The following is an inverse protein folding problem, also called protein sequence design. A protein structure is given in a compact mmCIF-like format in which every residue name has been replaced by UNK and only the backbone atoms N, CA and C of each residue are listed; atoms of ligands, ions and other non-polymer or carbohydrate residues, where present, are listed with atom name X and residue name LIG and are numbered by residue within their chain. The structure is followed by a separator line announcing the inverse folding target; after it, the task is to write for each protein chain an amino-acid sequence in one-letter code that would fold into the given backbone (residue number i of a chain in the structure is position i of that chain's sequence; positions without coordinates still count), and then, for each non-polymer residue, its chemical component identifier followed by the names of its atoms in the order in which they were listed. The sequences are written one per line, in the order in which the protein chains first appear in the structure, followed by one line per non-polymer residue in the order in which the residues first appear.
data_IF_865785246483
#
_entry.id   IF_865785246483
#
_cell.length_a   1.000
_cell.length_b   1.000
_cell.length_c   1.000
_cell.angle_alpha   90.00
_cell.angle_beta   90.00
_cell.angle_gamma   90.00
#
_symmetry.space_group_name_H-M   'P 1'
#
loop_
_entity.id
_entity.type
_entity.pdbx_description
1 polymer ?
#
# COMPACT_ATOMS: atom_id res chain seq x y z
N UNK A 1 -31.77 6.13 35.90
CA UNK A 1 -33.00 7.07 36.55
C UNK A 1 -33.87 7.23 37.78
N UNK A 2 -34.34 7.98 38.04
CA UNK A 2 -35.21 8.18 38.97
C UNK A 2 -36.59 7.87 38.25
N UNK A 3 -37.30 7.16 37.97
CA UNK A 3 -38.43 6.45 37.26
C UNK A 3 -39.53 7.29 37.69
N UNK A 4 -39.51 7.88 38.87
CA UNK A 4 -40.63 8.29 39.77
C UNK A 4 -40.58 9.63 41.05
N UNK A 5 -41.00 10.41 41.15
CA UNK A 5 -40.90 11.08 42.49
C UNK A 5 -41.92 10.33 43.56
N UNK A 6 -40.88 10.30 44.97
CA UNK A 6 -41.41 9.67 45.75
C UNK A 6 -42.37 10.18 46.58
N UNK A 7 -43.48 10.01 46.50
CA UNK A 7 -44.87 10.59 47.35
C UNK A 7 -45.08 9.89 48.65
N UNK A 8 -44.92 11.05 49.69
CA UNK A 8 -45.60 11.11 51.14
C UNK A 8 -46.56 11.92 51.53
N UNK A 9 -47.60 11.85 52.19
CA UNK A 9 -48.14 12.03 52.86
C UNK A 9 -49.67 11.44 53.53
N UNK A 10 -50.38 12.51 53.61
CA UNK A 10 -51.72 11.78 54.94
C UNK A 10 -52.80 12.66 54.06
N UNK A 11 -54.27 11.80 53.68
CA UNK A 11 -55.22 12.03 53.20
C UNK A 11 -56.74 12.19 54.18
N UNK A 12 -57.88 12.77 54.55
CA UNK A 12 -58.60 12.44 55.22
C UNK A 12 -59.32 12.22 53.50
N UNK A 13 -60.47 11.39 54.89
CA UNK A 13 -61.85 11.41 53.84
C UNK A 13 -63.14 11.69 54.61
N UNK A 14 -63.43 12.31 54.30
CA UNK A 14 -64.45 13.31 54.84
C UNK A 14 -65.70 12.22 55.55
N UNK A 15 -66.12 12.75 56.77
CA UNK A 15 -67.78 11.70 57.16
C UNK A 15 -68.72 12.02 56.19
N UNK A 16 -69.70 11.14 56.01
CA UNK A 16 -70.33 10.46 54.47
C UNK A 16 -69.85 11.07 52.90
N UNK A 17 -68.27 10.56 53.17
CA UNK A 17 -67.68 10.44 51.66
C UNK A 17 -67.05 9.13 51.44
N UNK A 18 -66.66 8.50 50.33
CA UNK A 18 -66.42 7.26 50.26
C UNK A 18 -65.00 7.80 49.66
N UNK A 19 -64.65 8.49 49.00
CA UNK A 19 -63.26 9.05 49.01
C UNK A 19 -62.74 10.20 49.68
N UNK A 20 -61.26 10.44 49.02
CA UNK A 20 -61.28 11.79 49.44
C UNK A 20 -61.40 12.88 48.75
N UNK A 21 -61.06 14.27 49.18
CA UNK A 21 -61.14 15.49 48.33
C UNK A 21 -60.38 15.62 47.40
N UNK A 22 -59.25 14.93 47.23
CA UNK A 22 -57.68 14.67 46.85
C UNK A 22 -57.50 13.60 46.67
N UNK A 23 -56.92 13.62 45.41
CA UNK A 23 -55.72 12.57 44.61
C UNK A 23 -54.40 12.57 45.03
N UNK A 24 -53.94 11.64 45.32
CA UNK A 24 -52.59 11.14 44.99
C UNK A 24 -51.79 11.34 43.72
N UNK A 25 -50.96 12.16 43.58
CA UNK A 25 -50.23 12.30 42.17
C UNK A 25 -49.11 11.47 42.58
N UNK A 26 -48.68 10.15 41.88
CA UNK A 26 -47.27 9.87 41.26
C UNK A 26 -46.72 10.18 40.59
N UNK A 27 -45.73 11.00 40.58
CA UNK A 27 -45.21 11.97 39.15
C UNK A 27 -44.41 11.05 38.47
N UNK A 28 -44.27 10.26 37.23
CA UNK A 28 -43.60 9.71 36.62
C UNK A 28 -42.53 10.78 35.70
N UNK A 29 -41.34 10.35 35.85
CA UNK A 29 -40.44 10.79 35.16
C UNK A 29 -40.01 10.50 33.93
N UNK A 30 -39.56 11.27 32.62
CA UNK A 30 -39.16 10.65 31.62
C UNK A 30 -38.03 11.47 31.67
N UNK A 31 -37.04 10.55 30.47
CA UNK A 31 -35.58 10.54 30.37
C UNK A 31 -35.75 10.25 29.03
N UNK A 32 -34.01 9.75 28.63
CA UNK A 32 -33.90 9.35 27.07
C UNK A 32 -33.32 7.93 27.78
N UNK A 33 -33.15 6.83 28.54
CA UNK A 33 -32.50 5.70 28.79
C UNK A 33 -33.47 4.55 28.52
N UNK A 34 -33.11 3.85 27.65
CA UNK A 34 -33.86 2.15 27.46
C UNK A 34 -33.27 1.31 28.83
N UNK A 35 -34.95 1.80 29.29
CA UNK A 35 -35.42 1.24 30.28
C UNK A 35 -35.16 -0.68 30.37
N UNK A 36 -35.66 -1.25 31.38
CA UNK A 36 -36.53 -2.49 31.58
C UNK A 36 -37.58 -2.32 31.44
N UNK A 37 -38.73 -3.02 30.96
CA UNK A 37 -39.76 -3.14 31.18
C UNK A 37 -40.05 -3.70 31.92
N UNK A 38 -41.70 -3.09 32.11
CA UNK A 38 -42.47 -3.49 33.67
C UNK A 38 -41.77 -3.14 35.28
N UNK A 39 -41.14 -2.16 35.17
CA UNK A 39 -40.75 -1.48 36.45
C UNK A 39 -42.06 -1.07 37.39
N UNK A 40 -41.60 -1.89 38.53
CA UNK A 40 -42.87 -1.63 39.53
C UNK A 40 -42.82 -0.89 40.43
N UNK A 41 -43.88 0.16 40.64
CA UNK A 41 -44.23 1.19 42.08
C UNK A 41 -44.59 0.81 42.95
N UNK A 42 -44.60 0.40 44.32
CA UNK A 42 -45.69 -0.40 45.25
C UNK A 42 -45.82 1.11 46.17
N UNK A 43 -47.23 1.41 46.19
CA UNK A 43 -48.03 2.38 47.00
C UNK A 43 -48.54 1.62 48.03
N UNK A 44 -48.28 1.79 49.34
CA UNK A 44 -48.88 1.66 50.40
C UNK A 44 -49.27 2.41 51.48
N UNK A 45 -50.55 2.06 51.52
CA UNK A 45 -51.31 2.74 52.54
C UNK A 45 -51.34 2.10 53.74
N UNK A 46 -51.19 3.33 54.97
CA UNK A 46 -50.79 2.72 56.29
C UNK A 46 -52.15 3.34 56.99
N UNK A 47 -52.54 2.81 57.89
CA UNK A 47 -53.39 3.29 58.34
C UNK A 47 -52.88 3.94 59.86
N UNK A 48 -53.09 5.49 59.57
CA UNK A 48 -52.45 6.03 60.83
C UNK A 48 -53.18 5.70 62.45
N UNK A 49 -52.31 5.69 63.26
CA UNK A 49 -53.43 4.86 64.12
C UNK A 49 -53.42 6.91 64.97
N UNK A 50 -54.43 6.19 65.82
CA UNK A 50 -55.77 7.10 66.76
C UNK A 50 -54.97 8.57 66.46
N UNK A 51 -56.19 9.50 66.02
CA UNK A 51 -55.60 10.72 66.01
C UNK A 51 -55.60 11.48 66.94
N UNK A 52 -54.62 11.71 67.77
CA UNK A 52 -54.32 12.30 69.06
C UNK A 52 -54.99 13.84 69.54
N UNK A 53 -56.24 14.05 68.73
CA UNK A 53 -56.54 15.80 68.62
C UNK A 53 -57.81 16.06 69.31
N UNK A 54 -58.34 14.92 69.95
CA UNK A 54 -59.57 14.82 70.64
C UNK A 54 -60.98 14.93 69.58
N UNK A 55 -60.78 15.23 68.36
CA UNK A 55 -61.85 15.13 67.53
C UNK A 55 -62.91 14.07 67.32
N UNK A 56 -62.18 12.92 67.35
CA UNK A 56 -62.67 11.65 66.82
C UNK A 56 -62.45 11.35 65.76
N UNK A 57 -61.58 11.90 64.46
CA UNK A 57 -61.81 12.13 63.59
C UNK A 57 -60.36 11.24 62.93
N UNK A 58 -59.60 10.30 63.84
CA UNK A 58 -58.98 9.56 63.70
C UNK A 58 -59.53 8.02 63.57
N UNK A 59 -59.80 7.10 62.42
CA UNK A 59 -60.27 5.72 62.57
C UNK A 59 -60.44 5.18 64.48
N UNK A 60 -61.13 5.60 65.17
CA UNK A 60 -61.05 4.57 66.41
C UNK A 60 -61.64 3.21 65.97
N UNK A 61 -61.03 2.52 66.05
CA UNK A 61 -61.23 1.11 66.81
C UNK A 61 -61.76 0.66 67.88
N UNK A 62 -62.52 1.79 68.51
CA UNK A 62 -62.59 1.96 69.76
C UNK A 62 -63.80 1.79 70.82
N UNK A 63 -64.86 1.60 70.40
CA UNK A 63 -65.96 1.46 70.72
C UNK A 63 -67.01 0.86 70.33
N UNK A 64 -67.13 0.64 69.10
CA UNK A 64 -68.22 0.21 68.31
C UNK A 64 -67.90 -0.67 67.61
N UNK A 65 -67.94 -2.29 67.54
CA UNK A 65 -67.20 -3.56 66.94
C UNK A 65 -67.62 -3.34 65.65
N UNK A 66 -67.18 -2.19 65.07
CA UNK A 66 -66.92 -2.46 63.43
C UNK A 66 -65.54 -2.54 63.04
N UNK A 67 -65.31 -3.69 63.18
CA UNK A 67 -63.78 -3.71 62.23
C UNK A 67 -63.69 -3.46 61.16
N UNK A 68 -63.01 -2.36 60.86
CA UNK A 68 -62.49 -2.10 59.27
C UNK A 68 -61.65 -3.07 58.90
N UNK A 69 -62.46 -3.86 57.84
CA UNK A 69 -62.15 -4.90 57.10
C UNK A 69 -61.35 -4.13 56.80
N UNK A 70 -59.91 -4.35 56.55
CA UNK A 70 -58.89 -4.24 56.07
C UNK A 70 -58.83 -4.70 54.33
N UNK A 71 -59.26 -3.68 53.81
CA UNK A 71 -58.96 -3.72 52.22
C UNK A 71 -57.57 -3.84 51.59
N UNK A 72 -56.89 -3.75 50.36
CA UNK A 72 -55.86 -3.88 49.76
C UNK A 72 -54.82 -2.53 50.09
N UNK A 73 -54.05 -2.79 50.99
CA UNK A 73 -53.32 -2.01 51.21
C UNK A 73 -51.87 -1.42 50.56
N UNK A 74 -52.12 -2.26 49.32
CA UNK A 74 -51.08 -1.92 48.96
C UNK A 74 -51.36 -2.01 47.18
N UNK A 75 -50.86 -1.18 46.31
CA UNK A 75 -51.16 -0.92 45.03
C UNK A 75 -50.22 -0.95 44.08
N UNK A 76 -49.95 -1.98 43.32
CA UNK A 76 -48.36 -2.01 42.65
C UNK A 76 -49.08 -1.32 40.98
N UNK A 77 -47.96 -0.17 40.98
CA UNK A 77 -48.05 0.41 39.11
C UNK A 77 -46.89 -0.25 38.63
N UNK A 78 -47.31 -0.47 37.17
CA UNK A 78 -46.54 -0.69 36.39
C UNK A 78 -46.15 0.55 35.37
N UNK A 79 -44.23 1.32 35.33
CA UNK A 79 -44.34 2.04 34.69
C UNK A 79 -43.22 0.83 33.16
N UNK A 80 -44.21 1.54 32.10
CA UNK A 80 -43.64 1.07 31.06
C UNK A 80 -42.75 2.26 29.94
N UNK A 81 -41.60 1.47 30.07
CA UNK A 81 -40.12 2.10 28.89
C UNK A 81 -41.18 2.70 27.87
N UNK A 82 -40.64 4.18 27.22
CA UNK A 82 -41.41 4.79 26.11
C UNK A 82 -39.94 5.11 25.53
N UNK A 83 -38.81 4.89 25.88
CA UNK A 83 -37.82 4.81 25.02
C UNK A 83 -37.41 3.94 24.12
N UNK A 84 -36.67 4.48 23.04
CA UNK A 84 -35.87 3.26 22.02
C UNK A 84 -34.48 2.36 22.29
N UNK A 85 -34.70 1.46 22.23
CA UNK A 85 -33.19 1.09 22.42
C UNK A 85 -32.28 1.55 21.64
N UNK A 86 -31.26 1.37 22.18
CA UNK A 86 -30.13 2.36 21.66
C UNK A 86 -29.18 1.43 20.17
N UNK A 87 -28.97 1.95 19.18
CA UNK A 87 -27.63 1.93 18.08
C UNK A 87 -26.62 2.25 18.10
N UNK A 88 -26.06 1.18 17.58
CA UNK A 88 -24.66 0.78 17.70
C UNK A 88 -24.05 1.72 16.63
N UNK A 89 -22.76 2.80 16.20
CA UNK A 89 -22.17 3.17 15.52
C UNK A 89 -20.92 3.53 15.51
N UNK A 90 -19.72 3.67 14.42
CA UNK A 90 -18.39 3.97 14.61
C UNK A 90 -18.49 5.65 14.88
N UNK A 91 -17.91 5.67 16.13
CA UNK A 91 -17.86 7.13 16.77
C UNK A 91 -16.28 7.66 15.72
N UNK A 92 -16.52 8.80 15.41
CA UNK A 92 -15.48 10.12 14.88
C UNK A 92 -14.70 10.46 16.07
N UNK A 93 -13.17 10.69 15.97
CA UNK A 93 -12.52 11.05 16.80
C UNK A 93 -12.74 12.68 17.41
N UNK A 94 -13.79 13.28 16.12
CA UNK A 94 -14.35 14.60 17.04
C UNK A 94 -15.36 14.36 17.98
N UNK A 95 -15.97 13.53 18.04
CA UNK A 95 -17.19 13.03 19.04
C UNK A 95 -18.36 13.82 18.44
N UNK A 96 -18.68 13.98 17.04
CA UNK A 96 -19.55 14.75 16.50
C UNK A 96 -20.45 14.01 14.95
N UNK A 97 -19.78 13.12 14.39
CA UNK A 97 -20.12 12.55 13.24
C UNK A 97 -19.92 11.08 13.28
N UNK A 98 -20.59 10.11 12.66
CA UNK A 98 -20.66 8.81 12.15
C UNK A 98 -19.01 8.61 11.19
N UNK A 99 -18.41 8.15 12.13
CA UNK A 99 -16.95 8.14 10.88
C UNK A 99 -17.48 6.98 10.50
N UNK A 100 -17.40 7.01 8.89
CA UNK A 100 -17.22 5.60 8.00
C UNK A 100 -16.00 5.10 7.50
N UNK A 101 -14.87 6.25 8.03
CA UNK A 101 -13.43 6.31 7.20
C UNK A 101 -12.28 6.59 8.22
N UNK A 102 -11.11 5.66 8.18
CA UNK A 102 -9.68 6.45 8.85
C UNK A 102 -9.14 5.78 8.25
N UNK A 103 -7.54 5.75 8.42
CA UNK A 103 -6.39 5.51 8.18
C UNK A 103 -5.11 5.30 9.19
N UNK A 104 -4.96 4.61 9.16
CA UNK A 104 -3.22 3.87 9.30
C UNK A 104 -1.82 3.80 8.96
N UNK A 105 -0.80 3.54 9.38
CA UNK A 105 0.21 3.43 8.41
C UNK A 105 0.41 2.00 9.01
N UNK A 106 1.08 1.06 7.63
CA UNK A 106 1.95 -0.05 8.09
C UNK A 106 2.50 -0.36 9.10
N UNK A 107 2.51 -1.20 9.86
CA UNK A 107 3.22 -2.09 11.60
C UNK A 107 2.31 -1.14 12.36
N UNK A 108 1.70 -0.40 12.05
CA UNK A 108 1.10 0.90 13.09
C UNK A 108 -0.62 0.05 13.99
N UNK A 109 -1.29 0.65 14.93
CA UNK A 109 -2.41 0.31 15.27
C UNK A 109 -3.60 1.13 15.30
N UNK A 110 -4.23 0.96 14.77
CA UNK A 110 -5.93 1.89 15.09
C UNK A 110 -6.48 1.33 15.51
N UNK A 111 -6.82 1.95 16.90
CA UNK A 111 -7.79 2.18 17.75
C UNK A 111 -9.00 2.38 17.15
N UNK A 112 -10.18 1.53 17.17
CA UNK A 112 -11.38 1.94 16.47
C UNK A 112 -12.65 2.22 18.08
N UNK A 113 -12.97 3.23 17.91
CA UNK A 113 -14.31 3.30 19.02
C UNK A 113 -16.02 3.54 18.24
N UNK A 114 -16.36 2.40 18.53
CA UNK A 114 -17.73 2.57 18.54
C UNK A 114 -18.63 2.56 19.62
N UNK A 115 -19.89 3.56 19.39
CA UNK A 115 -20.58 4.18 20.67
C UNK A 115 -22.11 3.63 20.30
N UNK A 116 -22.88 4.14 21.52
CA UNK A 116 -24.74 3.84 21.07
C UNK A 116 -25.18 5.25 21.57
N UNK A 117 -26.13 5.29 20.39
CA UNK A 117 -26.91 6.42 20.69
C UNK A 117 -27.46 7.35 22.16
N UNK A 118 -27.97 6.05 23.12
CA UNK A 118 -28.35 6.26 24.06
C UNK A 118 -27.78 5.56 25.48
N UNK A 119 -27.70 6.08 26.55
CA UNK A 119 -27.40 4.67 27.99
C UNK A 119 -28.64 3.82 27.72
N UNK A 120 -28.07 2.68 28.33
CA UNK A 120 -29.33 1.37 28.64
C UNK A 120 -29.69 1.07 29.46
N UNK A 121 -30.03 0.58 30.68
CA UNK A 121 -30.10 -0.56 31.26
C UNK A 121 -29.85 -1.84 31.34
N UNK A 122 -29.65 -2.41 30.23
CA UNK A 122 -29.38 -3.57 29.47
C UNK A 122 -28.14 -3.89 28.81
N UNK A 123 -27.76 -4.98 29.33
CA UNK A 123 -26.00 -5.32 28.79
C UNK A 123 -25.83 -5.33 27.25
N UNK A 124 -25.50 -4.49 26.99
CA UNK A 124 -25.63 -4.65 25.60
C UNK A 124 -24.18 -5.37 24.55
N UNK A 125 -24.12 -6.26 23.67
CA UNK A 125 -22.92 -6.93 23.19
C UNK A 125 -22.81 -6.40 21.63
N UNK A 126 -21.94 -5.69 21.29
CA UNK A 126 -21.35 -5.99 19.95
C UNK A 126 -20.65 -6.62 19.47
N UNK A 127 -21.10 -7.13 18.24
CA UNK A 127 -20.14 -7.80 17.53
C UNK A 127 -19.54 -6.89 16.28
N UNK A 128 -18.21 -7.78 15.95
CA UNK A 128 -17.61 -6.71 14.68
C UNK A 128 -17.43 -8.66 13.80
N UNK A 129 -16.97 -8.04 12.81
CA UNK A 129 -16.50 -8.78 11.25
C UNK A 129 -15.90 -7.97 10.43
N UNK A 130 -14.70 -8.63 9.72
CA UNK A 130 -14.32 -8.03 8.59
C UNK A 130 -15.50 -8.64 7.24
N UNK A 131 -15.62 -7.12 6.91
CA UNK A 131 -17.01 -7.56 5.81
C UNK A 131 -16.09 -8.29 4.53
N UNK A 132 -14.95 -8.44 4.21
CA UNK A 132 -14.26 -9.13 3.37
C UNK A 132 -14.55 -8.46 2.02
N UNK A 133 -14.79 -7.23 1.80
CA UNK A 133 -15.01 -6.43 0.57
C UNK A 133 -13.55 -5.27 0.62
N UNK A 134 -12.68 -4.92 1.29
CA UNK A 134 -11.71 -4.27 1.09
C UNK A 134 -10.54 -5.41 0.66
N UNK A 135 -9.15 -4.90 0.09
CA UNK A 135 -8.35 -5.26 -0.98
C UNK A 135 -7.17 -5.66 -0.11
N UNK A 136 -7.20 -5.35 1.12
CA UNK A 136 -5.87 -5.55 2.07
C UNK A 136 -6.33 -7.37 2.68
N UNK A 137 -5.33 -7.52 2.65
CA UNK A 137 -4.81 -9.25 2.62
C UNK A 137 -5.28 -9.74 4.57
N UNK A 138 -6.37 -10.39 4.45
CA UNK A 138 -5.96 -10.74 6.25
C UNK A 138 -5.45 -11.66 6.43
N UNK A 139 -4.53 -11.80 7.30
CA UNK A 139 -3.19 -11.95 8.01
C UNK A 139 -1.98 -11.98 7.42
N UNK A 140 -1.86 -10.92 6.10
CA UNK A 140 -0.74 -10.28 5.98
C UNK A 140 -0.49 -9.27 6.24
N UNK A 141 -1.76 -8.68 5.71
CA UNK A 141 -1.73 -6.99 5.78
C UNK A 141 -1.85 -6.30 7.10
N UNK A 142 -2.74 -7.22 8.30
CA UNK A 142 -3.58 -7.35 8.76
C UNK A 142 -3.86 -8.46 9.45
N UNK A 143 -3.33 -7.88 11.82
CA UNK A 143 -4.10 -9.30 11.78
C UNK A 143 -5.17 -9.64 11.99
N UNK A 144 -5.47 -10.77 11.56
CA UNK A 144 -7.14 -11.39 11.28
C UNK A 144 -8.25 -10.80 11.77
N UNK A 145 -9.41 -10.38 11.73
CA UNK A 145 -10.67 -10.22 12.45
C UNK A 145 -11.54 -11.54 12.23
N UNK A 146 -11.36 -11.98 13.32
CA UNK A 146 -12.05 -13.20 13.36
C UNK A 146 -13.84 -12.69 13.14
N UNK A 147 -14.43 -13.51 12.31
CA UNK A 147 -16.01 -13.24 12.05
C UNK A 147 -16.59 -13.29 13.63
N UNK A 148 -17.27 -12.32 13.61
CA UNK A 148 -18.11 -12.16 14.56
C UNK A 148 -17.60 -12.45 16.16
N UNK A 149 -16.38 -11.51 15.71
CA UNK A 149 -15.72 -11.20 17.56
C UNK A 149 -16.44 -10.63 18.31
N UNK A 150 -17.04 -11.01 19.58
CA UNK A 150 -17.68 -9.80 20.60
C UNK A 150 -16.81 -8.71 21.30
N UNK A 151 -16.94 -7.89 20.86
CA UNK A 151 -16.79 -6.67 21.47
C UNK A 151 -16.61 -6.86 23.29
N UNK A 152 -16.39 -5.80 23.90
CA UNK A 152 -16.30 -6.04 25.53
C UNK A 152 -18.01 -5.58 25.31
N UNK A 153 -18.64 -6.07 26.56
CA UNK A 153 -20.31 -6.28 26.94
C UNK A 153 -20.24 -4.37 27.61
N UNK A 154 -20.54 -3.67 26.61
CA UNK A 154 -21.42 -2.41 27.58
C UNK A 154 -22.57 -2.95 28.53
N UNK A 155 -21.85 -2.98 29.96
CA UNK A 155 -22.82 -2.98 30.76
C UNK A 155 -23.77 -2.20 31.14
N UNK A 156 -25.02 -2.68 31.00
CA UNK A 156 -26.43 -1.49 31.72
C UNK A 156 -26.05 -1.24 33.29
N UNK A 157 -26.42 -0.29 33.87
CA UNK A 157 -26.63 0.22 34.92
C UNK A 157 -28.02 0.43 35.58
N UNK A 158 -29.05 -0.24 36.37
CA UNK A 158 -29.91 0.15 36.96
C UNK A 158 -30.19 1.80 36.80
N UNK A 159 -31.44 2.51 36.58
CA UNK A 159 -31.64 3.46 36.30
C UNK A 159 -31.00 4.37 35.41
N UNK A 160 -29.90 3.83 34.01
CA UNK A 160 -29.41 4.51 33.36
C UNK A 160 -28.02 5.15 33.53
N UNK A 161 -28.02 5.88 34.88
CA UNK A 161 -26.89 6.71 35.27
C UNK A 161 -25.92 6.34 35.13
N UNK A 162 -24.51 6.76 34.32
CA UNK A 162 -23.44 6.44 34.22
C UNK A 162 -22.99 5.10 33.70
N UNK A 163 -24.44 4.57 32.83
CA UNK A 163 -23.74 3.14 31.85
C UNK A 163 -22.91 4.04 30.89
N UNK A 164 -21.92 3.11 30.73
CA UNK A 164 -21.20 3.04 29.55
C UNK A 164 -21.77 3.28 27.96
N UNK A 165 -21.65 3.72 27.62
CA UNK A 165 -22.19 4.17 26.10
C UNK A 165 -21.12 3.67 24.71
N UNK A 166 -19.33 3.47 25.30
CA UNK A 166 -18.81 3.07 24.01
C UNK A 166 -17.73 2.21 24.53
N UNK A 167 -17.67 1.75 23.18
CA UNK A 167 -16.37 0.79 23.57
C UNK A 167 -15.15 0.99 22.64
N UNK A 168 -14.19 0.07 22.93
CA UNK A 168 -13.14 0.40 21.78
C UNK A 168 -12.04 -0.72 21.42
N UNK A 169 -12.03 -1.20 20.00
CA UNK A 169 -10.72 -2.48 19.74
C UNK A 169 -9.96 -1.67 18.93
N UNK A 170 -9.02 -2.55 18.88
CA UNK A 170 -7.78 -2.57 18.23
C UNK A 170 -7.64 -2.96 16.84
N UNK A 171 -7.01 -2.48 15.67
CA UNK A 171 -6.51 -3.38 14.35
C UNK A 171 -5.57 -2.85 14.36
N UNK A 172 -4.31 -3.67 14.37
CA UNK A 172 -3.00 -3.91 14.08
C UNK A 172 -2.79 -4.52 12.83
N UNK A 173 -2.32 -3.36 11.96
CA UNK A 173 -1.43 -3.88 10.84
C UNK A 173 0.25 -4.30 10.92
N UNK A 174 -0.08 -4.83 9.92
CA UNK A 174 1.49 -5.21 9.37
C UNK A 174 2.48 -4.75 8.73
N UNK A 175 4.02 -5.08 9.12
CA UNK A 175 4.96 -4.11 8.32
C UNK A 175 5.75 -4.97 7.94
N UNK A 176 5.77 -4.29 6.72
CA UNK A 176 6.66 -5.29 6.09
C UNK A 176 7.75 -4.12 5.16
N UNK A 177 7.93 -4.73 4.03
CA UNK A 177 9.15 -3.53 3.05
C UNK A 177 9.13 -3.91 1.47
N UNK A 178 8.14 -3.79 1.45
CA UNK A 178 7.28 -3.72 -0.25
C UNK A 178 6.73 -2.42 -0.36
N UNK A 179 6.97 -1.75 -1.47
CA UNK A 179 6.38 -0.49 -2.09
C UNK A 179 4.95 -1.25 -2.50
N UNK A 180 4.02 -0.40 -1.55
CA UNK A 180 2.59 -1.30 -2.40
C UNK A 180 1.50 0.07 -2.86
N UNK A 181 0.09 -0.55 -3.38
CA UNK A 181 -0.54 0.57 -3.07
C UNK A 181 -1.43 0.66 -1.77
N UNK A 182 -1.95 2.20 -1.58
CA UNK A 182 -2.80 1.94 -0.26
C UNK A 182 -3.71 1.03 -0.05
N UNK A 183 -4.03 0.02 1.36
CA UNK A 183 -5.03 -0.82 0.90
C UNK A 183 -6.03 -1.02 2.01
N UNK A 184 -7.27 -1.15 1.55
CA UNK A 184 -8.05 -1.23 2.38
C UNK A 184 -9.10 -2.43 3.54
N UNK A 185 -9.38 -2.21 4.48
CA UNK A 185 -9.94 -2.92 5.56
C UNK A 185 -11.40 -2.59 5.44
N UNK A 186 -12.28 -3.04 5.28
CA UNK A 186 -13.58 -2.96 5.31
C UNK A 186 -14.20 -3.87 6.69
N UNK A 187 -14.69 -3.27 7.88
CA UNK A 187 -15.37 -3.50 9.37
C UNK A 187 -16.98 -3.65 9.06
N UNK A 188 -17.17 -4.16 9.28
CA UNK A 188 -18.83 -4.22 9.57
C UNK A 188 -19.29 -4.46 11.34
N UNK A 189 -20.11 -3.63 11.82
CA UNK A 189 -20.77 -4.40 13.08
C UNK A 189 -22.21 -5.01 12.35
N UNK A 190 -21.51 -6.44 13.77
CA UNK A 190 -23.01 -7.53 12.93
C UNK A 190 -23.78 -7.85 14.48
N UNK A 191 -25.30 -7.92 14.02
CA UNK A 191 -26.18 -8.35 14.71
C UNK A 191 -26.10 -9.77 14.52
N UNK A 192 -25.88 -10.60 15.60
CA UNK A 192 -26.09 -12.27 15.34
C UNK A 192 -27.23 -12.70 15.43
N UNK A 193 -27.72 -12.97 14.80
CA UNK A 193 -29.07 -14.02 14.89
C UNK A 193 -28.97 -15.15 15.80
N UNK A 194 -28.03 -15.64 15.99
CA UNK A 194 -27.84 -16.89 16.43
C UNK A 194 -27.23 -16.79 17.70
N UNK A 195 -27.27 -16.39 18.47
CA UNK A 195 -27.08 -15.83 19.87
C UNK A 195 -28.47 -16.41 21.16
N UNK A 196 -28.18 -17.65 21.14
CA UNK A 196 -29.43 -18.38 22.23
C UNK A 196 -29.15 -18.32 23.32
N UNK A 197 -29.05 -17.07 23.91
CA UNK A 197 -29.19 -16.69 25.57
C UNK A 197 -29.37 -15.52 25.78
N UNK A 198 -30.31 -15.25 26.56
CA UNK A 198 -31.05 -14.23 27.05
C UNK A 198 -30.12 -12.67 27.55
N UNK A 199 -29.68 -12.19 26.29
CA UNK A 199 -29.18 -10.99 26.08
C UNK A 199 -29.62 -10.09 25.03
N UNK A 200 -30.21 -8.73 25.02
CA UNK A 200 -30.57 -8.33 24.21
C UNK A 200 -30.02 -7.80 23.05
N UNK A 201 -30.04 -7.95 21.93
CA UNK A 201 -29.07 -8.13 20.82
C UNK A 201 -29.53 -6.59 20.51
N UNK A 202 -29.00 -5.35 20.39
CA UNK A 202 -28.93 -4.58 19.39
C UNK A 202 -29.45 -4.97 18.47
N UNK A 203 -31.32 -5.02 17.70
CA UNK A 203 -31.63 -4.70 16.60
C UNK A 203 -30.77 -3.59 16.10
N UNK A 204 -30.55 -2.95 15.59
CA UNK A 204 -29.94 -2.07 14.23
C UNK A 204 -31.27 -1.91 13.84
N UNK A 205 -32.29 -1.33 15.21
CA UNK A 205 -33.87 -0.79 14.90
C UNK A 205 -33.19 0.87 14.14
N UNK A 206 -34.17 0.86 12.62
CA UNK A 206 -34.54 1.98 12.13
C UNK A 206 -34.87 3.10 13.45
N UNK A 207 -33.50 3.74 13.65
CA UNK A 207 -34.40 4.46 15.01
C UNK A 207 -35.80 5.47 14.56
N UNK A 208 -36.43 5.48 15.39
CA UNK A 208 -37.83 5.86 14.96
C UNK A 208 -38.75 5.47 13.59
N UNK A 209 -39.05 4.80 13.92
CA UNK A 209 -39.95 4.18 12.82
C UNK A 209 -40.27 4.53 11.64
N UNK A 210 -39.21 4.86 11.15
CA UNK A 210 -39.00 5.39 9.47
C UNK A 210 -38.39 4.72 8.88
N UNK A 211 -38.52 4.13 7.70
CA UNK A 211 -37.94 3.13 6.60
C UNK A 211 -36.53 3.72 6.17
N UNK A 212 -35.95 4.56 7.11
CA UNK A 212 -34.47 4.80 7.21
C UNK A 212 -33.38 3.44 7.79
N UNK A 213 -33.60 2.33 6.81
CA UNK A 213 -32.52 1.45 6.57
C UNK A 213 -31.26 2.19 6.58
N UNK A 214 -31.02 2.22 7.96
CA UNK A 214 -28.96 2.87 8.33
C UNK A 214 -28.47 1.29 8.04
N UNK A 215 -28.48 1.47 6.79
CA UNK A 215 -27.07 -0.01 6.68
C UNK A 215 -26.48 -0.44 7.71
N UNK A 216 -25.77 -1.45 7.51
CA UNK A 216 -24.93 -2.45 8.19
C UNK A 216 -23.77 -1.30 8.44
N UNK A 217 -23.83 -0.68 9.74
CA UNK A 217 -22.27 0.34 10.08
C UNK A 217 -20.94 -0.53 9.28
N UNK A 218 -20.46 0.25 8.73
CA UNK A 218 -19.27 -0.31 7.95
C UNK A 218 -18.28 1.38 8.22
N UNK A 219 -16.86 0.47 8.82
CA UNK A 219 -15.80 1.49 8.57
C UNK A 219 -14.83 0.74 7.87
N UNK A 220 -14.46 1.88 7.14
CA UNK A 220 -13.35 1.74 6.12
C UNK A 220 -11.83 2.23 6.69
N UNK A 221 -11.10 1.50 6.84
CA UNK A 221 -9.80 1.59 7.12
C UNK A 221 -8.75 1.48 5.87
N UNK A 222 -7.80 2.53 5.38
CA UNK A 222 -7.12 2.28 4.63
C UNK A 222 -5.90 1.96 5.50
N UNK A 223 -5.19 1.21 5.11
CA UNK A 223 -3.72 0.99 5.45
C UNK A 223 -2.74 1.95 4.17
N UNK A 224 -1.51 2.45 4.94
CA UNK A 224 -0.95 3.64 3.86
C UNK A 224 0.28 2.81 3.92
N UNK A 225 0.84 2.55 2.74
CA UNK A 225 2.08 2.12 2.04
C UNK A 225 3.03 3.30 3.04
N UNK A 226 4.34 3.08 3.79
CA UNK A 226 4.76 3.90 3.90
C UNK A 226 6.38 3.85 3.62
N UNK A 227 6.54 2.73 2.70
CA UNK A 227 7.66 2.31 1.49
C UNK A 227 8.31 3.67 1.13
N UNK A 228 9.43 4.15 0.56
CA UNK A 228 9.98 4.91 -0.16
C UNK A 228 10.15 4.17 -2.06
N UNK A 229 9.53 4.89 -3.12
CA UNK A 229 9.80 4.19 -3.59
C UNK A 229 10.85 3.89 -4.19
N UNK A 230 10.62 2.47 -4.63
CA UNK A 230 11.92 1.36 -5.39
C UNK A 230 13.22 2.47 -6.30
N UNK A 231 14.86 2.38 -5.92
CA UNK A 231 15.48 3.09 -6.63
C UNK A 231 15.76 1.39 -7.98
N UNK A 232 15.96 2.66 -9.08
CA UNK A 232 16.09 1.62 -10.50
C UNK A 232 17.83 1.66 -10.97
N UNK A 233 18.42 0.12 -11.16
CA UNK A 233 19.93 0.65 -10.83
C UNK A 233 20.49 -0.43 -11.77
N UNK A 234 21.43 -0.03 -12.31
CA UNK A 234 22.15 -1.39 -13.42
C UNK A 234 22.96 -2.25 -12.72
N UNK A 235 22.71 -3.28 -12.33
CA UNK A 235 23.39 -4.60 -11.35
C UNK A 235 24.55 -5.05 -11.62
N UNK A 236 25.24 -4.37 -13.14
CA UNK A 236 26.59 -4.72 -12.96
C UNK A 236 27.88 -3.75 -12.69
N UNK A 237 27.66 -3.10 -11.46
CA UNK A 237 28.28 -2.15 -11.03
C UNK A 237 28.47 -2.29 -9.45
N UNK A 238 29.60 -2.28 -9.11
CA UNK A 238 29.79 -2.37 -7.60
C UNK A 238 29.94 -1.04 -6.91
N UNK A 239 28.64 -0.34 -6.51
CA UNK A 239 28.77 0.42 -5.41
C UNK A 239 29.04 1.61 -5.96
N UNK A 240 29.61 2.18 -7.36
CA UNK A 240 29.81 2.98 -8.17
C UNK A 240 28.78 3.61 -9.12
N UNK A 241 28.18 5.07 -9.52
CA UNK A 241 27.59 5.50 -10.11
C UNK A 241 27.39 5.19 -11.65
N UNK A 242 28.40 3.94 -11.92
CA UNK A 242 28.96 3.71 -13.38
C UNK A 242 29.13 2.15 -13.40
N UNK A 243 27.85 1.44 -14.31
CA UNK A 243 28.25 0.07 -14.29
C UNK A 243 29.03 -0.46 -15.73
N UNK A 244 29.39 -1.05 -15.64
CA UNK A 244 30.44 -2.08 -16.54
C UNK A 244 30.67 -2.62 -17.42
N UNK A 245 30.74 -3.36 -18.27
CA UNK A 245 30.87 -4.69 -19.14
C UNK A 245 31.79 -4.35 -19.91
N UNK A 246 32.23 -5.69 -20.38
CA UNK A 246 33.33 -6.11 -21.24
C UNK A 246 33.22 -7.19 -22.18
N UNK A 247 32.83 -7.06 -23.42
CA UNK A 247 32.15 -8.49 -24.41
C UNK A 247 33.74 -8.28 -25.53
N UNK A 248 33.82 -9.39 -26.57
CA UNK A 248 34.33 -9.61 -27.48
C UNK A 248 33.50 -9.35 -28.57
N UNK A 249 34.16 -8.30 -29.58
CA UNK A 249 32.84 -8.28 -30.98
C UNK A 249 32.40 -9.65 -31.77
N UNK A 250 33.37 -11.07 -31.09
CA UNK A 250 32.95 -12.19 -32.17
C UNK A 250 32.06 -12.91 -30.75
N UNK A 251 31.46 -12.65 -29.58
CA UNK A 251 31.14 -12.92 -28.52
C UNK A 251 29.26 -13.50 -29.04
N UNK A 252 28.73 -11.87 -30.05
CA UNK A 252 27.25 -12.35 -30.52
C UNK A 252 26.15 -11.25 -30.28
N UNK A 253 26.46 -11.73 -28.57
CA UNK A 253 25.75 -10.93 -27.33
C UNK A 253 25.63 -10.75 -26.28
N UNK A 254 25.31 -9.10 -25.54
CA UNK A 254 25.47 -8.94 -24.00
C UNK A 254 24.03 -8.75 -23.39
N UNK A 255 23.98 -8.73 -22.15
CA UNK A 255 22.90 -9.09 -21.44
C UNK A 255 22.96 -8.08 -20.51
N UNK A 256 22.06 -7.01 -20.55
CA UNK A 256 22.13 -5.93 -19.79
C UNK A 256 20.90 -5.96 -18.92
N UNK A 257 21.11 -6.09 -17.19
CA UNK A 257 20.53 -6.31 -15.94
C UNK A 257 20.04 -5.33 -15.39
N UNK A 258 19.09 -4.46 -14.66
CA UNK A 258 18.44 -3.62 -14.22
C UNK A 258 17.74 -4.30 -13.29
N UNK A 259 17.36 -4.01 -12.25
CA UNK A 259 17.17 -4.41 -10.20
C UNK A 259 16.50 -3.11 -10.15
N UNK A 260 15.34 -3.38 -8.61
CA UNK A 260 14.74 -2.54 -7.73
C UNK A 260 15.73 -2.36 -6.52
N UNK A 261 16.01 -1.29 -5.77
CA UNK A 261 16.21 -1.51 -4.54
C UNK A 261 15.29 -1.94 -3.66
N UNK A 262 14.77 -2.33 -3.36
CA UNK A 262 13.32 -2.63 -2.72
C UNK A 262 12.07 -3.65 -3.87
N UNK A 263 11.64 -4.69 -2.95
CA UNK A 263 10.39 -5.05 -3.75
C UNK A 263 9.42 -4.09 -3.65
N UNK A 264 8.50 -4.56 -5.07
CA UNK A 264 7.36 -3.87 -5.46
C UNK A 264 5.96 -4.92 -5.52
N UNK A 265 4.59 -4.35 -5.66
CA UNK A 265 3.62 -4.61 -5.97
C UNK A 265 3.40 -3.88 -7.62
N UNK A 266 3.75 -2.67 -7.83
CA UNK A 266 3.33 -1.66 -8.49
C UNK A 266 4.06 -2.50 -9.89
N UNK A 267 3.62 -2.05 -11.19
CA UNK A 267 4.24 -2.31 -12.27
C UNK A 267 5.33 -0.86 -12.57
N UNK A 268 6.86 -0.77 -12.41
CA UNK A 268 7.56 0.03 -12.88
C UNK A 268 8.01 -0.24 -14.61
N UNK A 269 7.81 1.01 -14.76
CA UNK A 269 8.79 1.41 -16.46
C UNK A 269 10.04 2.20 -16.31
N UNK A 270 10.75 1.78 -16.95
CA UNK A 270 11.98 2.71 -17.16
C UNK A 270 12.67 3.14 -18.02
N UNK A 271 12.69 4.28 -18.59
CA UNK A 271 13.23 4.46 -20.19
C UNK A 271 14.41 4.60 -20.27
N UNK A 272 15.08 4.00 -21.04
CA UNK A 272 16.40 4.09 -21.39
C UNK A 272 17.30 4.80 -22.75
N UNK A 273 18.05 5.30 -23.05
CA UNK A 273 19.05 5.37 -23.89
C UNK A 273 20.18 5.23 -24.23
N UNK A 274 20.85 5.54 -25.76
CA UNK A 274 22.35 4.90 -26.24
C UNK A 274 22.87 6.10 -25.85
N UNK A 275 23.83 6.57 -25.69
CA UNK A 275 24.44 7.92 -25.31
C UNK A 275 25.96 7.67 -26.17
N UNK A 276 26.90 8.52 -26.28
CA UNK A 276 28.30 8.61 -27.12
C UNK A 276 28.74 9.36 -25.90
N UNK A 277 28.84 9.59 -25.00
CA UNK A 277 29.53 10.48 -24.23
C UNK A 277 31.47 9.41 -23.81
N UNK A 278 31.22 8.18 -24.39
CA UNK A 278 32.53 7.79 -24.43
C UNK A 278 33.18 7.32 -25.43
N UNK A 279 35.09 7.08 -25.07
CA UNK A 279 35.54 7.96 -26.58
C UNK A 279 36.59 6.24 -26.62
N UNK A 280 36.76 5.57 -27.71
CA UNK A 280 36.13 5.56 -28.98
C UNK A 280 34.29 5.12 -29.04
N UNK A 281 33.53 5.54 -29.17
CA UNK A 281 31.83 5.30 -29.60
C UNK A 281 31.75 4.36 -30.67
N UNK A 282 31.37 3.38 -29.90
CA UNK A 282 30.70 2.31 -31.13
C UNK A 282 29.51 2.63 -31.42
N UNK A 283 29.28 2.09 -32.93
CA UNK A 283 28.45 2.78 -33.82
C UNK A 283 27.14 1.42 -33.80
N UNK A 284 25.87 2.53 -33.34
CA UNK A 284 24.40 1.37 -33.02
C UNK A 284 23.67 1.87 -34.51
N UNK A 285 22.77 0.94 -34.68
CA UNK A 285 21.56 0.69 -35.35
C UNK A 285 20.68 0.02 -34.71
N UNK A 286 19.45 0.66 -35.51
CA UNK A 286 17.99 -0.33 -34.86
C UNK A 286 17.83 -2.22 -35.52
N UNK A 287 19.22 -2.17 -36.30
CA UNK A 287 19.10 -3.34 -37.10
C UNK A 287 20.57 -4.46 -37.11
N UNK A 288 20.90 -5.15 -37.88
CA UNK A 288 21.83 -5.84 -37.97
C UNK A 288 22.02 -4.82 -39.47
N UNK A 289 23.51 -4.58 -40.09
CA UNK A 289 23.99 -3.73 -40.78
C UNK A 289 25.57 -4.20 -41.23
N UNK A 290 26.12 -4.43 -42.31
CA UNK A 290 27.80 -3.94 -42.43
C UNK A 290 28.69 -2.92 -41.41
N UNK A 291 29.95 -3.08 -41.10
CA UNK A 291 30.73 -1.72 -40.84
C UNK A 291 30.26 -0.50 -41.63
N UNK A 292 30.05 0.27 -40.56
CA UNK A 292 30.88 0.56 -39.38
C UNK A 292 29.84 0.29 -38.37
N UNK A 293 28.65 -0.76 -38.17
CA UNK A 293 28.15 -1.10 -37.34
C UNK A 293 28.25 -1.98 -36.19
N UNK A 294 28.47 -1.51 -35.21
CA UNK A 294 29.61 -2.50 -33.88
C UNK A 294 28.59 -3.32 -33.25
N UNK A 295 27.19 -2.57 -33.29
CA UNK A 295 25.91 -3.31 -32.53
C UNK A 295 24.48 -2.64 -32.83
N UNK A 296 23.74 -3.71 -32.83
CA UNK A 296 22.18 -3.08 -33.12
C UNK A 296 21.70 -3.43 -31.61
N UNK A 297 19.99 -2.66 -31.40
CA UNK A 297 19.06 -2.73 -30.57
C UNK A 297 17.80 -1.99 -31.41
N UNK A 298 16.64 -2.94 -31.59
CA UNK A 298 15.52 -1.96 -32.20
C UNK A 298 14.87 -0.35 -31.25
N UNK A 299 16.10 -0.36 -29.87
CA UNK A 299 15.29 0.71 -29.26
C UNK A 299 16.95 1.64 -29.11
N UNK A 300 17.69 1.75 -30.54
CA UNK A 300 18.97 2.35 -30.96
C UNK A 300 18.87 3.57 -30.92
N UNK A 301 17.94 4.09 -31.96
CA UNK A 301 17.44 5.71 -31.79
C UNK A 301 16.13 5.57 -31.53
N UNK A 302 16.22 6.57 -30.53
CA UNK A 302 14.73 6.86 -29.44
C UNK A 302 14.91 6.31 -28.54
N UNK A 303 15.67 5.23 -27.86
CA UNK A 303 15.58 4.59 -26.85
C UNK A 303 14.28 3.47 -26.75
N UNK A 304 14.73 2.78 -25.05
CA UNK A 304 13.45 2.04 -25.19
C UNK A 304 13.16 2.07 -23.78
N UNK A 305 12.12 0.90 -23.48
CA UNK A 305 11.73 1.23 -22.36
C UNK A 305 11.25 -0.05 -21.42
N UNK A 306 12.03 -0.39 -20.32
CA UNK A 306 12.29 -1.93 -19.78
C UNK A 306 10.69 -1.91 -18.64
N UNK A 307 9.84 -2.80 -18.87
CA UNK A 307 9.27 -3.27 -17.87
C UNK A 307 9.35 -4.35 -16.99
N UNK A 308 9.38 -3.57 -15.61
CA UNK A 308 9.41 -4.40 -14.52
C UNK A 308 8.17 -4.81 -13.49
N UNK A 309 7.46 -5.99 -13.78
CA UNK A 309 6.67 -6.39 -13.18
C UNK A 309 6.98 -6.60 -11.46
N UNK A 310 6.46 -6.10 -10.35
CA UNK A 310 5.85 -6.47 -9.25
C UNK A 310 5.10 -7.41 -8.56
N UNK A 311 5.66 -8.45 -8.09
CA UNK A 311 5.50 -9.69 -7.75
C UNK A 311 4.63 -9.38 -5.63
N UNK A 312 4.76 -8.88 -5.22
CA UNK A 312 4.77 -8.41 -3.83
C UNK A 312 5.36 -9.34 -3.42
N UNK A 313 6.90 -10.16 -3.55
CA UNK A 313 7.54 -10.63 -2.69
C UNK A 313 8.80 -9.79 -2.41
N UNK A 314 9.61 -10.44 -1.08
CA UNK A 314 10.80 -10.05 -0.88
C UNK A 314 11.95 -10.07 -1.76
N UNK A 315 11.44 -10.58 -2.68
CA UNK A 315 13.23 -10.24 -3.99
C UNK A 315 12.90 -9.08 -4.91
N UNK A 316 13.91 -7.83 -4.70
CA UNK A 316 14.12 -6.88 -5.53
C UNK A 316 13.90 -7.42 -7.10
N UNK A 317 12.78 -6.92 -7.35
CA UNK A 317 12.59 -7.41 -9.08
C UNK A 317 13.09 -6.93 -9.85
N UNK A 318 13.58 -7.36 -11.11
CA UNK A 318 14.17 -7.24 -12.00
C UNK A 318 14.12 -6.87 -13.53
N UNK A 319 14.73 -6.33 -14.47
CA UNK A 319 14.47 -6.88 -16.05
C UNK A 319 15.79 -6.67 -16.52
N UNK A 320 15.97 -7.11 -18.24
CA UNK A 320 17.21 -7.36 -18.93
C UNK A 320 16.56 -7.05 -20.09
N UNK A 321 17.61 -6.65 -21.15
CA UNK A 321 17.75 -6.41 -22.55
C UNK A 321 19.20 -6.78 -22.92
N UNK A 322 18.50 -7.20 -24.26
CA UNK A 322 20.17 -7.89 -24.85
C UNK A 322 20.16 -6.58 -26.09
N UNK A 323 21.74 -6.64 -26.31
CA UNK A 323 22.90 -5.76 -27.50
C UNK A 323 22.86 -6.83 -27.94
N UNK A 324 22.91 -6.88 -29.28
CA UNK A 324 23.67 -7.80 -30.45
C UNK A 324 24.89 -7.33 -30.94
N UNK A 325 25.84 -7.81 -30.67
CA UNK A 325 27.05 -7.17 -31.07
C UNK A 325 27.32 -7.16 -32.61
N UNK A 326 28.05 -6.94 -33.46
CA UNK A 326 28.32 -7.36 -34.80
C UNK A 326 29.90 -7.43 -35.01
N UNK A 327 30.21 -8.96 -35.43
CA UNK A 327 31.84 -9.07 -36.20
C UNK A 327 31.88 -9.04 -37.01
N UNK A 328 32.78 -7.97 -37.28
CA UNK A 328 33.58 -8.30 -38.64
C UNK A 328 34.99 -8.65 -38.98
N UNK A 329 35.84 -7.81 -39.96
CA UNK A 329 37.33 -8.55 -39.99
C UNK A 329 38.07 -7.19 -40.43
N UNK A 330 37.60 -6.07 -39.69
CA UNK A 330 38.66 -5.06 -39.62
C UNK A 330 38.93 -4.47 -38.04
N UNK A 331 40.47 -4.48 -38.25
CA UNK A 331 41.32 -4.09 -37.37
C UNK A 331 41.10 -2.87 -36.45
N UNK A 332 40.03 -2.68 -35.44
CA UNK A 332 39.58 -1.71 -34.71
C UNK A 332 40.42 -1.16 -33.11
N UNK A 333 39.64 -0.16 -32.59
CA UNK A 333 40.24 0.23 -31.36
C UNK A 333 39.16 -0.55 -30.55
N UNK A 334 39.28 -0.90 -29.51
CA UNK A 334 38.26 -0.90 -28.41
C UNK A 334 36.86 -0.13 -28.13
N UNK A 335 36.10 0.07 -28.34
CA UNK A 335 34.89 0.89 -28.07
C UNK A 335 33.51 0.65 -27.67
N UNK A 336 32.82 1.66 -27.03
CA UNK A 336 32.11 1.87 -25.75
C UNK A 336 30.32 1.92 -26.09
N UNK A 337 29.82 1.36 -25.78
CA UNK A 337 28.02 1.90 -25.93
C UNK A 337 27.88 2.24 -24.43
N UNK A 338 27.54 3.40 -24.46
CA UNK A 338 27.02 4.24 -23.18
C UNK A 338 25.62 3.64 -23.29
N UNK A 339 24.90 3.53 -22.29
CA UNK A 339 23.32 2.91 -21.77
C UNK A 339 23.08 3.93 -20.77
N UNK A 340 22.19 4.96 -20.82
CA UNK A 340 21.49 5.83 -19.56
C UNK A 340 19.80 5.20 -19.30
N UNK A 341 19.43 5.25 -18.03
CA UNK A 341 18.35 5.07 -17.85
C UNK A 341 17.81 6.46 -17.49
N UNK A 342 16.53 6.67 -18.39
CA UNK A 342 15.79 7.97 -18.24
C UNK A 342 15.79 8.39 -16.25
N UNK A 343 15.73 9.87 -16.34
CA UNK A 343 15.10 10.56 -15.28
C UNK A 343 13.91 10.26 -14.80
N UNK A 344 12.87 9.53 -15.54
CA UNK A 344 11.27 9.72 -15.02
C UNK A 344 10.86 8.20 -15.23
N UNK A 345 11.37 7.14 -14.49
CA UNK A 345 10.75 6.07 -14.26
C UNK A 345 9.17 6.20 -13.98
N UNK A 346 8.26 5.13 -13.94
CA UNK A 346 6.97 5.23 -13.70
C UNK A 346 7.26 4.23 -12.30
N UNK A 347 6.44 4.82 -10.98
CA UNK A 347 6.60 3.74 -9.74
C UNK A 347 7.94 3.79 -9.37
N UNK A 348 9.09 4.46 -9.39
CA UNK A 348 10.23 3.87 -9.27
C UNK A 348 11.09 5.15 -9.50
N UNK A 349 12.00 5.57 -8.28
CA UNK A 349 13.07 6.99 -8.81
C UNK A 349 14.13 6.12 -9.36
N UNK A 350 15.04 7.10 -9.91
CA UNK A 350 16.59 7.08 -11.01
C UNK A 350 17.35 6.76 -9.88
N UNK A 351 17.77 5.65 -9.44
CA UNK A 351 19.14 5.17 -8.61
C UNK A 351 20.49 5.85 -9.08
N UNK A 352 21.47 5.50 -8.20
CA UNK A 352 22.81 5.55 -8.04
C UNK A 352 23.37 5.11 -9.49
N UNK A 353 23.32 3.96 -9.81
CA UNK A 353 24.26 3.44 -10.67
C UNK A 353 23.26 3.77 -12.34
N UNK A 354 22.42 5.03 -12.61
CA UNK A 354 22.17 4.81 -14.08
C UNK A 354 22.85 4.97 -15.43
N UNK A 355 24.05 4.85 -15.36
CA UNK A 355 24.69 4.72 -16.60
C UNK A 355 25.56 3.19 -16.40
N UNK A 356 25.21 2.82 -17.98
CA UNK A 356 26.30 1.48 -17.80
C UNK A 356 27.11 2.08 -19.07
N UNK A 357 27.96 1.10 -18.87
CA UNK A 357 29.16 1.25 -20.49
C UNK A 357 30.04 -0.14 -20.38
N UNK A 358 29.47 -0.58 -21.75
CA UNK A 358 29.88 -1.68 -22.30
C UNK A 358 30.74 -1.40 -23.12
N UNK A 359 31.95 -1.89 -22.83
CA UNK A 359 32.92 -1.99 -23.90
C UNK A 359 33.37 -3.41 -24.93
N UNK A 360 33.53 -3.21 -25.87
CA UNK A 360 33.35 -4.19 -27.39
C UNK A 360 34.81 -4.22 -27.47
N UNK A 361 36.01 -5.01 -27.22
CA UNK A 361 36.77 -5.02 -27.94
C UNK A 361 37.01 -5.93 -29.31
N UNK A 362 38.04 -5.46 -29.41
CA UNK A 362 38.69 -6.09 -31.25
C UNK A 362 39.06 -7.21 -31.36
N UNK A 363 38.57 -8.41 -31.92
CA UNK A 363 39.56 -9.44 -31.90
C UNK A 363 40.57 -9.55 -33.33
N UNK A 364 42.06 -9.88 -32.70
CA UNK A 364 43.08 -9.46 -33.58
C UNK A 364 43.06 -9.51 -35.12
N UNK A 365 42.15 -8.65 -35.65
CA UNK A 365 42.12 -8.96 -37.29
C UNK A 365 43.02 -8.14 -38.19
N UNK A 366 44.39 -7.59 -36.99
CA UNK A 366 45.42 -6.64 -37.64
C UNK A 366 46.11 -6.97 -39.02
N UNK A 367 46.18 -6.37 -40.09
CA UNK A 367 45.85 -6.71 -41.25
C UNK A 367 47.82 -6.81 -41.76
N UNK A 368 48.02 -7.74 -42.37
CA UNK A 368 49.39 -7.74 -43.12
C UNK A 368 49.78 -7.76 -44.21
N UNK A 369 50.86 -6.49 -43.70
CA UNK A 369 51.57 -5.74 -45.06
C UNK A 369 51.72 -6.51 -45.79
N UNK A 370 51.63 -6.94 -47.23
CA UNK A 370 52.19 -7.23 -48.26
C UNK A 370 52.51 -6.58 -49.63
N UNK A 371 53.35 -6.41 -50.32
CA UNK A 371 53.46 -6.89 -51.49
C UNK A 371 52.58 -6.99 -52.66
N UNK A 372 51.60 -6.08 -53.66
CA UNK A 372 50.98 -6.73 -54.15
C UNK A 372 51.65 -6.95 -55.62
N UNK A 373 50.96 -8.96 -55.71
CA UNK A 373 51.68 -9.58 -56.79
C UNK A 373 51.92 -9.04 -58.01
N UNK A 374 50.52 -8.21 -58.17
CA UNK A 374 50.52 -7.15 -59.63
C UNK A 374 51.56 -6.13 -59.95
N UNK A 375 52.69 -5.80 -59.12
CA UNK A 375 53.34 -4.96 -59.22
C UNK A 375 54.67 -4.98 -58.91
N UNK A 376 54.68 -6.78 -59.06
CA UNK A 376 56.40 -7.50 -58.76
C UNK A 376 56.52 -8.10 -60.24
N UNK A 377 56.77 -6.75 -61.31
CA UNK A 377 57.62 -7.42 -62.71
C UNK A 377 59.04 -7.82 -62.43
N UNK A 378 59.10 -8.99 -62.17
CA UNK A 378 60.55 -9.52 -62.15
C UNK A 378 60.98 -9.09 -63.74
N UNK A 379 61.82 -8.65 -63.54
CA UNK A 379 62.40 -8.18 -64.96
C UNK A 379 62.29 -6.99 -65.42
N UNK A 380 62.59 -5.59 -64.75
CA UNK A 380 63.53 -4.34 -64.77
C UNK A 380 64.88 -4.56 -65.57
N UNK A 381 64.99 -4.67 -66.58
CA UNK A 381 66.59 -4.62 -67.24
C UNK A 381 66.85 -3.25 -67.65
N UNK A 382 67.94 -3.03 -67.09
CA UNK A 382 68.62 -1.45 -66.99
C UNK A 382 69.12 -1.68 -68.33
N UNK A 383 68.23 -0.14 -68.75
CA UNK A 383 68.46 -0.51 -70.18
C UNK A 383 69.33 0.81 -70.59
N UNK A 384 70.50 0.72 -71.13
CA UNK A 384 71.20 2.03 -71.23
C UNK A 384 70.99 3.38 -72.17
N UNK A 385 69.85 4.01 -71.30
CA UNK A 385 69.59 5.30 -71.91
C UNK A 385 69.72 6.25 -70.55
N UNK A 386 70.46 7.19 -71.34
CA UNK A 386 70.89 8.47 -69.94
C UNK A 386 69.82 9.36 -70.23
N UNK A 387 69.53 9.55 -68.54
CA UNK A 387 68.81 10.43 -67.96
C UNK A 387 67.31 10.22 -67.53
N UNK A 388 66.92 9.03 -67.47
CA UNK A 388 65.45 8.65 -66.94
C UNK A 388 65.33 8.50 -65.20
N UNK A 389 64.98 8.89 -64.51
CA UNK A 389 64.74 8.07 -63.30
C UNK A 389 63.73 6.96 -63.67
N UNK A 390 64.09 5.57 -63.32
CA UNK A 390 62.58 4.63 -63.30
C UNK A 390 62.22 4.57 -61.67
N UNK A 391 61.60 4.98 -61.63
CA UNK A 391 60.49 4.80 -60.69
C UNK A 391 60.15 3.32 -60.16
N UNK A 392 60.53 2.08 -59.74
CA UNK A 392 59.90 1.67 -59.41
C UNK A 392 58.46 1.48 -58.23
N UNK A 393 57.88 1.41 -59.19
CA UNK A 393 56.39 1.59 -58.20
C UNK A 393 55.97 -0.07 -57.72
N UNK A 394 56.03 0.08 -56.74
CA UNK A 394 55.67 -0.92 -55.75
C UNK A 394 54.43 -0.39 -54.65
N UNK A 395 53.32 -1.25 -55.12
CA UNK A 395 52.24 -1.02 -54.43
C UNK A 395 52.23 -1.88 -53.13
N UNK A 396 52.36 -1.30 -52.14
CA UNK A 396 52.24 -1.58 -50.60
C UNK A 396 50.65 -2.00 -50.68
N UNK A 397 50.33 -3.21 -50.33
CA UNK A 397 48.84 -3.68 -49.84
C UNK A 397 48.61 -4.01 -48.41
N UNK A 398 47.35 -3.57 -47.65
CA UNK A 398 46.93 -4.89 -46.83
C UNK A 398 45.88 -5.85 -46.92
N UNK A 399 46.50 -6.98 -46.49
CA UNK A 399 45.62 -7.95 -47.09
C UNK A 399 43.83 -8.05 -46.14
N UNK A 400 43.55 -7.52 -45.22
CA UNK A 400 42.56 -6.64 -44.91
C UNK A 400 42.39 -4.98 -44.51
N UNK A 401 40.45 -4.97 -44.11
CA UNK A 401 40.91 -3.04 -44.18
C UNK A 401 41.20 -3.34 -42.75
N UNK A 402 41.94 -1.92 -42.42
CA UNK A 402 42.36 -1.36 -40.88
C UNK A 402 41.32 -0.16 -40.48
N UNK A 403 40.48 0.29 -39.18
CA UNK A 403 39.96 1.43 -38.96
C UNK A 403 40.95 2.20 -38.09
N UNK A 404 42.71 1.66 -38.28
CA UNK A 404 43.40 2.31 -37.70
C UNK A 404 44.27 2.80 -38.47
N UNK A 405 45.03 4.10 -38.36
CA UNK A 405 46.45 4.63 -38.94
C UNK A 405 47.61 3.64 -39.03
N UNK A 406 47.74 2.91 -40.03
CA UNK A 406 48.83 2.22 -39.86
C UNK A 406 50.11 3.21 -40.78
N UNK A 407 51.44 2.88 -40.23
CA UNK A 407 52.53 3.37 -40.33
C UNK A 407 53.47 2.75 -40.63
N UNK A 408 54.15 2.32 -41.55
CA UNK A 408 55.15 1.83 -42.15
C UNK A 408 56.09 2.20 -42.37
N UNK A 409 57.94 1.65 -42.42
CA UNK A 409 59.21 1.87 -42.66
C UNK A 409 59.35 1.18 -43.72
N UNK A 410 60.58 1.80 -44.54
CA UNK A 410 60.83 1.06 -45.90
C UNK A 410 61.93 1.45 -45.78
N UNK A 411 62.63 0.23 -45.72
CA UNK A 411 64.45 -0.15 -46.05
C UNK A 411 64.73 -0.96 -47.13
N UNK A 412 65.47 -0.39 -48.31
CA UNK A 412 66.39 -0.92 -49.25
C UNK A 412 67.48 -2.03 -48.78
N UNK A 413 67.56 -2.88 -48.95
CA UNK A 413 69.00 -3.70 -48.74
C UNK A 413 69.35 -4.34 -49.93
N UNK A 414 70.77 -4.52 -50.04
CA UNK A 414 71.60 -5.44 -50.82
C UNK A 414 71.23 -7.07 -50.96
N UNK A 415 71.27 -7.39 -51.81
CA UNK A 415 70.65 -8.81 -51.04
C UNK A 415 71.87 -9.35 -51.64
N UNK A 416 73.69 -8.91 -51.62
CA UNK A 416 74.69 -8.87 -51.85
C UNK A 416 75.36 -9.90 -53.06
N UNK A 417 74.20 -9.59 -54.05
CA UNK A 417 74.39 -9.89 -55.32
C UNK A 417 74.46 -9.12 -56.65
N UNK A 418 75.65 -7.96 -55.82
CA UNK A 418 76.33 -7.18 -56.88
C UNK A 418 75.75 -5.96 -57.04
N UNK A 419 74.55 -5.31 -56.50
CA UNK A 419 73.79 -4.21 -56.81
C UNK A 419 74.59 -3.16 -55.38
N UNK A 420 75.37 -2.66 -55.68
CA UNK A 420 75.90 -1.23 -54.91
C UNK A 420 74.79 -0.21 -54.97
N UNK A 421 74.30 -0.10 -53.98
CA UNK A 421 73.25 1.32 -53.57
C UNK A 421 74.41 2.43 -53.46
N UNK A 422 74.32 2.90 -54.91
CA UNK A 422 75.28 4.12 -54.86
C UNK A 422 74.22 5.72 -54.22
N UNK A 423 74.66 6.32 -53.27
CA UNK A 423 73.50 7.17 -52.58
C UNK A 423 73.20 8.40 -53.76
N UNK A 424 72.43 8.90 -53.12
CA UNK A 424 71.48 9.79 -53.47
C UNK A 424 72.48 10.90 -54.58
N UNK A 425 72.49 10.80 -55.23
CA UNK A 425 72.79 12.46 -56.44
C UNK A 425 72.01 13.41 -56.08
N UNK A 426 72.12 14.27 -54.96
CA UNK A 426 71.53 15.39 -55.10
C UNK A 426 70.89 16.04 -56.84
#
# INVERSE_FOLDING_TARGET
GQDYTPVSGSFKIAAGSTAPATTIALPILSDDVDELDEQTVKVTIDVLGADQDNDNSSYEATSNTETAVEGSMVYTYTIDDDDNPPYAFFKNLDGVTDSEVGSVDEGETKTITVALSSASERDIVIYRSDAGTGDATSGSDYTAITAFTKLTTISGTAGGIGAATEVTFDVATTEDLIDEEDQTIVISLATTSSVTGDMDVISYATAGGGTDAQAVKTYTLTITDDEELPSVNFTDGSASTLGTSTIAENAGTVTINVELSIATEKTVTVPFTFGSSSTPAATGSNSTGAYPIDFYHSGYTGGGTLTINGDGTDVSPGASFTLNIQADAIDEWDEKIDIILGDSPTNAQKGGTFQHVVTITDVSDAPTINFSSASLNSGNTETTQASNDYNLKSIIALDSQSGKNITFSITTESDGNGATASAPRD
#
